data_IF_005187412060
#
_entry.id   IF_005187412060
#
_cell.length_a   1.000
_cell.length_b   1.000
_cell.length_c   1.000
_cell.angle_alpha   90.00
_cell.angle_beta   90.00
_cell.angle_gamma   90.00
#
_symmetry.space_group_name_H-M   'P 1'
#
loop_
_entity.id
_entity.type
_entity.pdbx_description
1 polymer ?
#
# COMPACT_ATOMS: atom_id res chain seq x y z
N UNK A 1 -2.49 -13.56 16.63
CA UNK A 1 -2.45 -12.42 16.10
C UNK A 1 -2.30 -12.63 14.35
N UNK A 2 -2.09 -13.54 14.19
CA UNK A 2 -1.89 -13.71 12.42
C UNK A 2 -3.23 -13.35 12.01
N UNK A 3 -4.84 -13.54 13.23
CA UNK A 3 -6.29 -13.27 12.76
C UNK A 3 -6.29 -11.70 12.68
N UNK A 4 -5.77 -11.19 13.75
CA UNK A 4 -5.95 -9.87 13.44
C UNK A 4 -5.47 -9.08 12.37
N UNK A 5 -3.97 -9.77 11.51
CA UNK A 5 -3.84 -9.16 10.21
C UNK A 5 -4.84 -9.15 9.17
N UNK A 6 -5.57 -10.72 9.36
CA UNK A 6 -6.21 -11.17 8.45
C UNK A 6 -7.84 -10.56 8.26
N UNK A 7 -8.14 -10.32 9.70
CA UNK A 7 -9.00 -9.56 9.64
C UNK A 7 -9.39 -8.00 9.27
N UNK A 8 -8.27 -7.48 9.66
CA UNK A 8 -7.95 -6.34 9.34
C UNK A 8 -7.87 -5.72 7.49
N UNK A 9 -7.47 -7.10 6.96
CA UNK A 9 -7.57 -7.33 5.62
C UNK A 9 -8.67 -7.09 5.02
N UNK A 10 -9.86 -8.08 5.77
CA UNK A 10 -10.88 -8.26 5.01
C UNK A 10 -11.61 -7.69 5.28
N UNK A 11 -11.88 -6.73 6.53
CA UNK A 11 -12.23 -5.25 6.55
C UNK A 11 -11.87 -4.53 5.34
N UNK A 12 -10.76 -4.03 5.14
CA UNK A 12 -10.67 -3.19 3.69
C UNK A 12 -10.86 -3.67 2.28
N UNK A 13 -10.90 -5.16 2.72
CA UNK A 13 -11.65 -5.93 1.13
C UNK A 13 -13.16 -5.39 0.75
N UNK A 14 -13.74 -6.06 2.37
CA UNK A 14 -15.25 -4.94 1.97
C UNK A 14 -15.29 -3.87 1.49
N UNK A 15 -14.79 -2.96 2.07
CA UNK A 15 -14.66 -1.40 1.89
C UNK A 15 -14.32 -1.22 0.27
N UNK A 16 -13.25 -2.21 -0.40
CA UNK A 16 -13.00 -1.56 -1.45
C UNK A 16 -14.23 -2.32 -2.36
N UNK A 17 -14.45 -3.57 -2.57
CA UNK A 17 -15.35 -4.54 -2.86
C UNK A 17 -16.57 -3.42 -3.42
N UNK A 18 -17.21 -2.88 -2.20
CA UNK A 18 -18.55 -1.95 -2.02
C UNK A 18 -18.22 -1.11 -2.97
N UNK A 19 -16.77 -0.50 -3.16
CA UNK A 19 -16.47 0.60 -3.85
C UNK A 19 -15.95 0.13 -5.02
N UNK A 20 -15.80 -0.47 -5.61
CA UNK A 20 -15.71 -0.90 -6.95
C UNK A 20 -17.22 -1.47 -7.55
N UNK A 21 -18.15 -1.36 -7.07
CA UNK A 21 -19.69 -1.56 -7.37
C UNK A 21 -20.10 0.32 -7.57
N UNK A 22 -19.43 1.21 -6.99
CA UNK A 22 -19.74 2.64 -6.94
C UNK A 22 -18.83 3.52 -8.01
N UNK A 23 -17.98 2.72 -8.55
CA UNK A 23 -16.82 3.12 -9.06
C UNK A 23 -16.39 2.47 -10.26
N UNK A 24 -17.15 2.44 -11.32
CA UNK A 24 -17.02 1.82 -12.73
C UNK A 24 -15.51 2.48 -13.12
N UNK A 25 -14.48 1.05 -13.82
CA UNK A 25 -13.39 1.92 -14.37
C UNK A 25 -13.59 2.67 -15.57
N UNK A 26 -14.53 2.66 -16.42
CA UNK A 26 -15.10 3.91 -17.69
C UNK A 26 -15.63 4.30 -16.81
N UNK A 27 -15.53 6.24 -17.33
CA UNK A 27 -16.91 7.11 -16.81
C UNK A 27 -17.09 7.34 -15.25
N UNK A 28 -16.26 6.55 -14.71
CA UNK A 28 -16.29 6.83 -12.82
C UNK A 28 -15.42 8.22 -12.73
N UNK A 29 -15.42 8.24 -11.25
CA UNK A 29 -14.49 9.23 -10.50
C UNK A 29 -12.90 9.36 -10.87
N UNK A 30 -12.37 10.39 -10.84
CA UNK A 30 -10.72 10.65 -11.22
C UNK A 30 -9.81 9.99 -10.24
N UNK A 31 -8.73 9.69 -10.56
CA UNK A 31 -7.70 9.21 -9.83
C UNK A 31 -7.17 9.46 -8.37
N UNK A 32 -7.56 11.04 -8.26
CA UNK A 32 -7.00 11.95 -6.84
C UNK A 32 -8.61 11.38 -6.22
N UNK A 33 -10.03 10.89 -6.30
CA UNK A 33 -10.81 10.92 -5.46
C UNK A 33 -10.74 9.51 -5.17
N UNK A 34 -10.80 8.48 -5.93
CA UNK A 34 -10.02 6.82 -5.77
C UNK A 34 -9.05 6.92 -4.69
N UNK A 35 -8.13 7.85 -4.60
CA UNK A 35 -6.78 7.76 -4.03
C UNK A 35 -6.98 7.71 -2.45
N UNK A 36 -8.33 8.89 -2.28
CA UNK A 36 -8.75 9.64 -1.21
C UNK A 36 -9.18 7.83 -0.35
N UNK A 37 -10.08 7.29 -1.18
CA UNK A 37 -10.67 6.34 -0.63
C UNK A 37 -9.94 4.82 -0.03
N UNK A 38 -8.97 4.46 -1.06
CA UNK A 38 -7.46 3.87 -1.38
C UNK A 38 -6.96 4.60 0.61
N UNK A 39 -6.10 5.30 0.38
CA UNK A 39 -6.17 6.08 1.74
C UNK A 39 -6.39 5.38 2.97
N UNK A 40 -8.13 5.03 3.03
CA UNK A 40 -8.76 5.02 3.99
C UNK A 40 -8.71 4.00 4.55
N UNK A 41 -8.86 2.90 3.70
CA UNK A 41 -9.03 1.20 3.29
C UNK A 41 -7.25 1.01 3.86
N UNK A 42 -5.79 1.75 3.64
CA UNK A 42 -4.96 1.72 4.05
C UNK A 42 -4.71 1.88 5.45
N UNK A 43 -5.25 2.91 5.99
CA UNK A 43 -5.05 3.43 7.45
C UNK A 43 -6.31 2.50 8.30
N UNK A 44 -6.92 1.49 7.45
CA UNK A 44 -7.91 0.46 8.25
C UNK A 44 -6.94 -0.70 8.80
N UNK A 45 -5.92 -0.62 7.56
CA UNK A 45 -4.76 -2.38 7.84
C UNK A 45 -4.08 -1.35 8.51
N UNK A 46 -3.56 -0.35 8.57
CA UNK A 46 -2.26 0.16 9.66
C UNK A 46 -2.57 0.70 10.53
N UNK A 47 -3.85 0.39 10.97
CA UNK A 47 -4.30 1.49 12.34
C UNK A 47 -3.67 0.56 13.60
N UNK A 48 -3.85 -0.58 13.50
CA UNK A 48 -2.72 -1.34 14.59
C UNK A 48 -1.27 -2.16 14.43
N UNK A 49 -0.91 -1.25 13.74
CA UNK A 49 0.24 -1.57 13.05
C UNK A 49 1.38 -1.84 14.10
N UNK A 50 1.80 -0.94 14.84
CA UNK A 50 3.08 -1.58 15.72
C UNK A 50 2.75 -2.22 16.41
N UNK A 51 1.63 -3.25 16.80
CA UNK A 51 1.20 -4.19 17.82
C UNK A 51 1.53 -5.50 17.58
N UNK A 52 1.39 -5.51 15.62
CA UNK A 52 1.55 -7.00 15.19
C UNK A 52 3.02 -6.74 14.23
N UNK A 53 2.97 -5.58 13.79
CA UNK A 53 4.10 -5.67 12.66
C UNK A 53 5.23 -6.56 12.91
N UNK A 54 5.91 -7.47 14.43
CA UNK A 54 6.48 -8.35 14.22
C UNK A 54 5.75 -9.52 13.28
N UNK A 55 4.91 -9.99 13.29
CA UNK A 55 4.33 -11.14 12.27
C UNK A 55 3.99 -10.54 10.94
N UNK A 56 4.53 -9.54 10.23
CA UNK A 56 3.67 -8.93 8.83
C UNK A 56 4.55 -9.37 8.16
N UNK A 57 6.03 -9.82 8.52
CA UNK A 57 6.94 -10.19 7.86
C UNK A 57 6.80 -11.51 7.44
N UNK A 58 6.21 -12.33 7.86
CA UNK A 58 6.15 -13.99 7.63
C UNK A 58 4.94 -14.20 6.22
N UNK A 59 5.73 -14.82 5.25
CA UNK A 59 5.13 -15.04 4.12
C UNK A 59 3.84 -14.79 3.87
N UNK A 60 3.15 -16.04 4.77
CA UNK A 60 1.66 -15.58 4.68
C UNK A 60 1.00 -14.34 4.65
N UNK A 61 1.49 -13.70 5.93
CA UNK A 61 0.67 -12.24 6.15
C UNK A 61 1.33 -11.51 4.96
N UNK A 62 2.54 -11.44 5.02
CA UNK A 62 3.11 -10.26 4.06
C UNK A 62 2.48 -10.67 2.21
N UNK A 63 2.15 -12.02 1.77
CA UNK A 63 1.10 -12.39 0.71
C UNK A 63 -0.11 -11.91 1.05
N UNK A 64 -0.60 -11.76 1.95
CA UNK A 64 -2.19 -11.35 2.63
C UNK A 64 -2.34 -9.80 2.27
N UNK A 65 -1.05 -8.86 2.79
CA UNK A 65 -1.07 -7.05 2.61
C UNK A 65 -0.75 -7.24 1.61
N UNK A 66 0.39 -7.47 0.48
CA UNK A 66 0.23 -7.39 -0.84
C UNK A 66 -0.98 -7.99 -1.77
N UNK A 67 -1.24 -8.90 -1.49
CA UNK A 67 -2.87 -9.38 -2.67
C UNK A 67 -4.29 -8.27 -1.83
N UNK A 68 -4.42 -7.58 -0.70
CA UNK A 68 -5.27 -6.54 0.10
C UNK A 68 -4.74 -5.15 -0.84
N UNK A 69 -3.91 -5.11 -0.70
CA UNK A 69 -2.78 -3.56 -1.52
C UNK A 69 -3.10 -3.52 -3.21
N UNK A 70 -2.76 -4.93 -3.56
CA UNK A 70 -3.36 -5.12 -4.94
C UNK A 70 -4.51 -4.21 -5.54
N UNK A 71 -5.57 -4.70 -4.76
CA UNK A 71 -6.93 -4.59 -4.84
C UNK A 71 -7.61 -3.00 -4.89
N UNK A 72 -7.00 -2.38 -4.07
CA UNK A 72 -6.71 -0.49 -3.87
C UNK A 72 -6.09 -0.27 -4.88
N UNK A 73 -5.09 -0.68 -5.17
CA UNK A 73 -4.01 0.15 -6.33
C UNK A 73 -4.80 -0.08 -7.51
N UNK A 74 -5.67 -1.45 -7.88
CA UNK A 74 -6.14 -1.65 -9.22
C UNK A 74 -7.16 -0.58 -8.84
N UNK A 75 -8.27 -0.23 -8.23
CA UNK A 75 -9.14 0.58 -8.14
C UNK A 75 -8.49 2.29 -8.47
N UNK A 76 -7.18 2.36 -7.79
CA UNK A 76 -6.98 3.97 -7.66
C UNK A 76 -6.14 4.25 -9.34
N UNK A 77 -6.21 3.27 -9.95
CA UNK A 77 -5.58 3.19 -11.50
C UNK A 77 -6.77 3.01 -12.50
N UNK A 78 -7.55 2.68 -12.19
CA UNK A 78 -8.95 2.11 -12.82
C UNK A 78 -8.13 0.76 -13.95
N UNK A 79 -7.15 0.32 -12.88
CA UNK A 79 -6.85 -1.05 -14.13
C UNK A 79 -7.30 -2.04 -14.16
N UNK A 80 -7.04 -2.53 -14.90
CA UNK A 80 -7.50 -4.33 -14.89
C UNK A 80 -6.68 -4.99 -14.17
N UNK A 81 -8.01 -6.03 -14.00
CA UNK A 81 -7.20 -7.37 -12.86
C UNK A 81 -6.04 -8.37 -13.43
N UNK A 82 -5.20 -7.78 -14.53
CA UNK A 82 -3.94 -8.48 -14.80
C UNK A 82 -2.93 -8.02 -14.93
N UNK A 83 -3.16 -6.17 -14.52
CA UNK A 83 -1.92 -5.71 -14.03
C UNK A 83 -1.21 -6.19 -12.93
N UNK A 84 0.19 -6.53 -12.77
CA UNK A 84 1.02 -6.60 -11.61
C UNK A 84 0.97 -6.06 -10.49
N UNK A 85 0.42 -6.73 -9.29
CA UNK A 85 0.28 -5.66 -7.75
C UNK A 85 1.90 -4.47 -7.80
N UNK A 86 3.15 -4.66 -8.33
CA UNK A 86 4.52 -4.10 -7.73
C UNK A 86 3.86 -2.65 -8.98
N UNK A 87 3.70 -2.56 -10.24
CA UNK A 87 3.22 -2.06 -11.18
C UNK A 87 1.88 -0.90 -11.20
N UNK A 88 1.06 -1.88 -10.38
CA UNK A 88 -0.43 -0.98 -9.90
C UNK A 88 0.08 -0.41 -8.65
N UNK A 89 1.07 -0.61 -7.87
CA UNK A 89 0.75 0.36 -6.61
C UNK A 89 2.12 1.57 -7.10
N UNK A 90 2.76 1.31 -7.91
CA UNK A 90 3.74 2.24 -8.50
C UNK A 90 2.70 3.75 -9.50
N UNK A 91 2.01 2.97 -10.33
CA UNK A 91 0.73 4.38 -10.83
C UNK A 91 0.10 4.65 -9.70
N UNK A 92 -0.25 4.04 -9.13
CA UNK A 92 -1.13 4.35 -7.85
C UNK A 92 -0.64 5.49 -6.91
N UNK A 93 0.99 5.62 -7.20
CA UNK A 93 1.46 6.16 -6.07
C UNK A 93 1.34 6.11 -4.46
N UNK A 94 1.47 4.68 -4.70
CA UNK A 94 1.04 3.71 -3.16
C UNK A 94 2.07 2.79 -2.66
N UNK A 95 3.06 3.51 -1.66
CA UNK A 95 4.01 2.76 -0.95
C UNK A 95 3.24 1.29 -0.43
N UNK A 96 4.12 0.69 -0.79
CA UNK A 96 3.79 -1.24 -0.35
C UNK A 96 3.13 -1.28 1.11
N UNK A 97 2.44 -2.28 1.59
CA UNK A 97 2.35 -1.68 2.86
C UNK A 97 3.47 -2.20 4.14
N UNK A 98 3.68 -3.34 3.67
CA UNK A 98 5.04 -4.09 4.22
C UNK A 98 5.72 -3.11 4.81
N UNK A 99 6.43 -2.10 3.92
CA UNK A 99 7.13 -0.98 3.88
C UNK A 99 6.36 0.19 5.24
N UNK A 100 5.47 0.10 4.81
CA UNK A 100 4.35 1.27 5.84
C UNK A 100 4.08 1.09 7.29
N UNK A 101 3.95 -0.40 7.57
CA UNK A 101 3.89 -1.45 8.78
C UNK A 101 5.14 -1.06 9.67
N UNK A 102 6.19 -1.09 8.64
CA UNK A 102 7.37 -0.94 9.08
C UNK A 102 7.74 0.32 9.52
N UNK A 103 7.67 1.48 9.05
CA UNK A 103 7.53 3.05 9.19
C UNK A 103 6.58 3.08 10.30
N UNK A 104 5.30 2.54 10.60
CA UNK A 104 4.61 2.87 11.63
C UNK A 104 5.05 1.83 13.06
N UNK A 105 5.75 1.36 12.58
CA UNK A 105 6.86 0.34 14.07
C UNK A 105 7.62 1.37 14.62
N UNK A 106 8.60 1.93 13.31
CA UNK A 106 9.59 2.83 13.69
C UNK A 106 9.03 4.15 14.32
N UNK A 107 7.92 4.58 13.65
CA UNK A 107 7.21 5.90 14.36
C UNK A 107 6.66 5.87 15.73
N UNK A 108 6.36 4.76 16.18
CA UNK A 108 5.81 4.32 16.96
C UNK A 108 7.02 4.03 18.35
N UNK A 109 7.99 3.61 17.72
CA UNK A 109 9.06 3.28 18.61
C UNK A 109 10.11 4.71 19.57
N UNK A 110 9.72 6.11 18.30
CA UNK A 110 10.33 6.99 18.44
C UNK A 110 9.54 8.62 19.20
N UNK A 111 10.44 9.03 19.29
CA UNK A 111 9.28 10.46 20.63
C UNK A 111 8.00 10.66 19.32
N UNK A 112 7.74 10.17 18.38
CA UNK A 112 6.79 10.77 17.80
C UNK A 112 6.98 12.54 17.30
N UNK A 113 7.88 12.93 17.36
CA UNK A 113 7.96 14.33 16.24
C UNK A 113 7.70 14.37 15.02
N UNK A 114 7.41 15.56 14.57
CA UNK A 114 7.04 15.43 13.36
C UNK A 114 8.52 15.61 12.66
N UNK A 115 9.42 15.95 13.13
CA UNK A 115 11.03 15.52 12.11
C UNK A 115 11.23 14.06 11.73
N UNK A 116 11.02 13.07 13.11
CA UNK A 116 11.59 11.83 13.28
C UNK A 116 10.10 11.21 12.10
N UNK A 117 9.22 11.58 11.84
CA UNK A 117 8.18 11.06 11.11
C UNK A 117 8.35 11.58 9.68
N UNK A 118 9.63 13.00 9.47
CA UNK A 118 9.51 13.04 7.92
C UNK A 118 10.67 11.98 7.79
N UNK A 119 11.82 12.42 8.66
CA UNK A 119 12.93 10.74 8.15
C UNK A 119 12.54 9.92 8.25
N UNK A 120 11.51 8.92 8.79
CA UNK A 120 10.88 7.44 9.04
C UNK A 120 10.03 7.66 7.36
N UNK A 121 9.51 8.82 6.58
CA UNK A 121 8.89 8.89 5.76
C UNK A 121 10.09 8.71 4.61
N UNK A 122 11.34 9.39 4.63
CA UNK A 122 12.62 9.40 3.75
C UNK A 122 13.01 7.99 3.18
N UNK A 123 13.21 7.67 4.37
CA UNK A 123 13.93 6.11 4.54
C UNK A 123 12.66 4.95 4.38
N UNK A 124 11.49 5.42 4.32
CA UNK A 124 10.78 4.59 3.87
C UNK A 124 10.67 4.27 1.93
N UNK A 125 11.29 5.95 1.26
CA UNK A 125 10.60 6.01 0.20
C UNK A 125 12.27 5.35 -0.45
N UNK A 126 12.97 5.63 0.18
CA UNK A 126 14.41 4.95 0.06
C UNK A 126 14.74 3.79 -0.32
N UNK A 127 13.77 2.74 0.64
CA UNK A 127 14.27 1.52 0.64
C UNK A 127 12.80 1.44 -0.33
N UNK A 128 11.04 1.84 -0.73
CA UNK A 128 10.67 1.74 -1.83
C UNK A 128 11.77 1.92 -3.39
N UNK A 129 12.49 2.56 -3.25
CA UNK A 129 12.96 2.88 -4.68
C UNK A 129 14.12 1.50 -4.63
N UNK A 130 15.04 1.44 -3.55
CA UNK A 130 15.57 0.38 -3.80
C UNK A 130 14.67 -1.14 -3.99
N UNK A 131 13.55 -0.96 -3.53
CA UNK A 131 12.87 -2.26 -3.84
C UNK A 131 12.50 -1.91 -5.57
N UNK A 132 12.31 -1.38 -6.27
CA UNK A 132 11.63 -0.93 -7.14
C UNK A 132 12.77 -1.01 -7.91
N UNK A 133 14.14 -0.79 -8.44
CA UNK A 133 15.02 -1.08 -8.88
C UNK A 133 15.64 -2.54 -8.94
N UNK A 134 15.64 -3.26 -7.45
CA UNK A 134 16.20 -4.61 -7.55
C UNK A 134 14.66 -5.41 -8.11
N UNK A 135 13.64 -5.13 -8.30
CA UNK A 135 12.92 -6.07 -8.43
C UNK A 135 12.73 -6.41 -10.17
N UNK A 136 11.86 -7.34 -10.24
CA UNK A 136 12.03 -8.17 -12.26
C UNK A 136 11.40 -6.73 -12.66
N UNK A 137 12.09 -6.79 -14.44
CA UNK A 137 12.19 -5.79 -15.30
C UNK A 137 10.65 -6.01 -15.42
N UNK A 138 10.64 -4.60 -15.80
CA UNK A 138 9.14 -4.68 -16.50
C UNK A 138 9.24 -2.65 -17.47
N UNK A 139 8.62 -2.29 -18.11
CA UNK A 139 8.05 -1.39 -18.90
C UNK A 139 8.14 -0.22 -18.40
N UNK A 140 7.06 -0.81 -17.04
CA UNK A 140 6.81 0.08 -16.24
C UNK A 140 7.64 1.23 -15.26
N UNK A 141 9.13 0.56 -15.33
CA UNK A 141 10.51 1.04 -15.11
C UNK A 141 11.18 1.96 -15.94
N UNK A 142 11.02 1.79 -17.05
CA UNK A 142 11.19 2.88 -18.48
C UNK A 142 10.44 4.30 -18.38
N UNK A 143 9.37 4.00 -18.34
CA UNK A 143 8.47 5.28 -17.71
C UNK A 143 8.59 5.89 -16.40
N UNK A 144 8.44 5.19 -15.32
CA UNK A 144 9.02 5.69 -13.84
C UNK A 144 9.99 5.17 -13.42
N UNK A 145 11.16 5.72 -13.85
CA UNK A 145 12.24 5.61 -12.88
C UNK A 145 12.42 5.74 -11.36
N UNK A 146 11.88 6.76 -11.00
CA UNK A 146 12.12 7.23 -9.65
C UNK A 146 10.71 7.68 -9.10
N UNK A 147 10.51 6.15 -7.98
CA UNK A 147 8.58 6.26 -7.42
C UNK A 147 8.54 7.21 -6.50
N UNK A 148 9.76 7.90 -5.84
CA UNK A 148 9.26 9.02 -4.94
C UNK A 148 8.81 10.29 -5.51
N UNK A 149 8.04 10.41 -5.07
CA UNK A 149 6.93 11.66 -5.16
C UNK A 149 7.67 12.83 -5.18
#
# INVERSE_FOLDING_TARGET
>A
MTTHIKEACLKAEKSIKSLKCLLPNVGGPSSTKRRVLAMVCQSTVLYGAPAWSSKAFLRINKTRLTATQRNIALRVCSAYCTVSGRSANVVAGLIPLHLLVEERKRIYECENTETDKQAQRERTLETWQEEWETGPESWTKTLIPDVRP
#
